data_IF_645461898080
#
_entry.id   IF_645461898080
#
_cell.length_a   1.000
_cell.length_b   1.000
_cell.length_c   1.000
_cell.angle_alpha   90.00
_cell.angle_beta   90.00
_cell.angle_gamma   90.00
#
_symmetry.space_group_name_H-M   'P 1'
#
loop_
_entity.id
_entity.type
_entity.pdbx_description
1 polymer ?
#
# COMPACT_ATOMS: atom_id res chain seq x y z
N UNK A 1 -26.52 1.89 -25.71
CA UNK A 1 -25.21 2.01 -25.40
C UNK A 1 -24.84 2.08 -24.04
N UNK A 2 -24.56 0.70 -23.89
CA UNK A 2 -24.74 0.08 -22.32
C UNK A 2 -22.99 0.11 -22.13
N UNK A 3 -22.45 0.97 -21.37
CA UNK A 3 -21.12 1.26 -20.54
C UNK A 3 -21.07 0.49 -19.44
N UNK A 4 -20.52 -0.49 -20.44
CA UNK A 4 -20.16 -1.88 -18.81
C UNK A 4 -18.58 -1.17 -18.21
N UNK A 5 -18.78 -0.81 -17.74
CA UNK A 5 -17.21 -0.29 -16.78
C UNK A 5 -17.22 -1.92 -16.09
N UNK A 6 -16.28 -2.39 -16.62
CA UNK A 6 -15.63 -3.60 -15.91
C UNK A 6 -15.16 -3.19 -14.61
N UNK A 7 -14.89 -4.89 -13.66
CA UNK A 7 -14.35 -4.52 -11.98
C UNK A 7 -13.20 -3.43 -12.73
N UNK A 8 -13.24 -2.22 -12.26
CA UNK A 8 -11.82 -1.25 -12.07
C UNK A 8 -11.07 -1.75 -12.04
N UNK A 9 -9.96 -1.69 -12.96
CA UNK A 9 -8.71 -2.75 -12.91
C UNK A 9 -8.36 -2.28 -11.77
N UNK A 10 -7.76 -2.81 -10.73
CA UNK A 10 -6.73 -2.70 -9.63
C UNK A 10 -5.42 -2.45 -10.60
N UNK A 11 -5.12 -1.57 -10.51
CA UNK A 11 -3.77 -0.86 -10.81
C UNK A 11 -2.92 -1.27 -9.78
N UNK A 12 -2.50 -2.39 -10.83
CA UNK A 12 -0.99 -2.94 -10.55
C UNK A 12 -0.20 -1.93 -9.45
N UNK A 13 -0.32 -2.18 -8.18
CA UNK A 13 0.58 -1.05 -7.58
C UNK A 13 1.52 -1.45 -8.20
N UNK A 14 2.69 -0.28 -8.52
CA UNK A 14 3.74 -0.08 -9.09
C UNK A 14 4.80 0.82 -7.58
N UNK A 15 5.26 -0.15 -7.31
CA UNK A 15 6.40 0.41 -5.97
C UNK A 15 7.46 1.34 -6.81
N UNK A 16 7.72 2.49 -6.89
CA UNK A 16 8.50 3.33 -7.45
C UNK A 16 9.39 3.84 -6.32
N UNK A 17 8.93 4.06 -5.37
CA UNK A 17 9.61 4.43 -4.19
C UNK A 17 9.48 3.49 -2.64
N UNK A 18 10.59 2.69 -2.73
CA UNK A 18 10.15 2.15 -1.09
C UNK A 18 10.21 2.74 -0.36
N UNK A 19 11.14 4.27 -0.11
CA UNK A 19 11.18 4.72 1.35
C UNK A 19 9.52 6.00 1.42
N UNK A 20 9.16 6.51 -0.26
CA UNK A 20 7.85 6.94 0.48
C UNK A 20 7.18 5.96 0.70
N UNK A 21 7.10 4.71 0.34
CA UNK A 21 5.78 3.70 0.82
C UNK A 21 5.70 3.60 2.50
N UNK A 22 7.20 3.10 2.85
CA UNK A 22 7.53 2.91 4.08
C UNK A 22 7.18 4.17 4.97
N UNK A 23 7.93 5.27 4.53
CA UNK A 23 7.01 6.53 5.67
C UNK A 23 5.65 6.35 5.39
N UNK A 24 5.01 6.42 4.06
CA UNK A 24 2.85 6.35 4.27
C UNK A 24 2.82 5.28 5.14
N UNK A 25 3.37 4.40 5.16
CA UNK A 25 3.00 3.41 6.00
C UNK A 25 3.41 3.06 7.01
N UNK A 26 4.47 3.52 7.84
CA UNK A 26 4.65 4.18 9.28
C UNK A 26 3.51 4.86 9.50
N UNK A 27 3.43 6.24 9.13
CA UNK A 27 2.10 7.57 9.60
C UNK A 27 1.30 6.74 9.60
N UNK A 28 0.35 5.65 8.42
CA UNK A 28 -0.80 5.06 8.26
C UNK A 28 -0.94 3.95 9.48
N UNK A 29 0.02 3.34 10.15
CA UNK A 29 -0.01 2.24 11.27
C UNK A 29 0.16 3.01 12.43
N UNK A 30 0.49 4.40 12.52
CA UNK A 30 0.76 5.10 13.44
C UNK A 30 -0.76 5.71 14.01
N UNK A 31 -1.44 6.89 12.77
CA UNK A 31 -2.76 6.67 13.03
C UNK A 31 -4.26 6.12 13.41
N UNK A 32 -3.74 4.64 12.80
CA UNK A 32 -4.63 3.92 12.93
C UNK A 32 -4.45 3.51 14.50
N UNK A 33 -3.56 3.33 15.17
CA UNK A 33 -3.86 2.89 16.54
C UNK A 33 -3.38 4.03 17.42
N UNK A 34 -3.42 5.15 17.48
CA UNK A 34 -4.05 6.66 17.95
C UNK A 34 -5.83 6.86 17.84
N UNK A 35 -6.32 6.02 16.69
CA UNK A 35 -7.41 5.87 16.29
C UNK A 35 -7.57 7.73 15.63
N UNK A 36 -6.90 8.14 15.24
CA UNK A 36 -7.31 9.15 14.39
C UNK A 36 -7.30 8.51 12.93
N UNK A 37 -7.72 7.56 12.39
CA UNK A 37 -8.19 6.37 11.20
C UNK A 37 -8.61 5.57 11.74
N UNK A 38 -9.70 5.15 10.93
CA UNK A 38 -10.64 3.88 11.04
C UNK A 38 -10.02 2.55 10.52
N UNK A 39 -9.80 1.76 11.60
CA UNK A 39 -9.35 0.35 11.49
C UNK A 39 -8.69 -0.33 12.82
N UNK A 40 -8.22 0.48 13.56
CA UNK A 40 -7.49 0.03 14.57
C UNK A 40 -6.63 -0.72 14.36
N UNK A 41 -6.18 -1.74 15.80
CA UNK A 41 -5.24 -2.61 15.81
C UNK A 41 -5.32 -3.27 14.82
N UNK A 42 -6.33 -4.28 13.98
CA UNK A 42 -6.46 -4.88 13.28
C UNK A 42 -5.68 -4.88 11.57
N UNK A 43 -6.35 -3.55 11.22
CA UNK A 43 -5.85 -3.02 10.02
C UNK A 43 -4.31 -2.56 10.26
N UNK A 44 -3.96 -1.89 11.19
CA UNK A 44 -2.29 -1.73 11.62
C UNK A 44 -1.15 -2.99 11.64
N UNK A 45 -1.66 -4.53 12.41
CA UNK A 45 -0.84 -5.36 11.98
C UNK A 45 -1.48 -5.60 10.52
N UNK A 46 -2.33 -5.84 9.66
CA UNK A 46 -2.54 -5.87 8.24
C UNK A 46 -1.78 -5.23 7.59
N UNK A 47 -1.80 -3.80 7.92
CA UNK A 47 -0.75 -2.80 7.02
C UNK A 47 0.95 -3.25 7.59
N UNK A 48 1.34 -3.62 8.50
CA UNK A 48 2.57 -4.29 9.18
C UNK A 48 3.28 -5.28 8.09
N UNK A 49 1.85 -6.43 8.23
CA UNK A 49 2.03 -7.44 7.73
C UNK A 49 2.38 -6.84 6.16
N UNK A 50 1.93 -6.55 5.21
CA UNK A 50 1.89 -6.23 4.17
C UNK A 50 3.19 -5.49 3.94
N UNK A 51 3.49 -4.92 4.51
CA UNK A 51 5.15 -4.07 4.56
C UNK A 51 6.13 -4.37 4.98
N UNK A 52 6.25 -5.86 5.53
CA UNK A 52 7.27 -6.69 6.11
C UNK A 52 8.51 -7.08 5.39
N UNK A 53 7.68 -7.19 3.92
CA UNK A 53 9.19 -7.34 2.86
C UNK A 53 8.87 -6.54 1.96
N UNK A 54 9.17 -5.09 2.42
CA UNK A 54 9.20 -3.95 1.72
C UNK A 54 10.43 -4.13 0.69
N UNK A 55 9.79 -4.14 -0.61
CA UNK A 55 11.09 -4.67 -1.78
C UNK A 55 12.15 -4.08 -1.63
N UNK A 56 13.45 -4.58 -1.16
CA UNK A 56 14.57 -4.96 -1.29
C UNK A 56 15.23 -4.52 -2.96
N UNK A 57 15.69 -3.90 -3.45
CA UNK A 57 16.14 -3.60 -4.68
C UNK A 57 16.84 -4.80 -5.47
N UNK A 58 16.44 -4.94 -6.61
CA UNK A 58 16.92 -6.41 -7.28
C UNK A 58 16.15 -7.56 -6.62
N UNK A 59 15.41 -7.83 -5.80
CA UNK A 59 14.76 -8.84 -5.09
C UNK A 59 13.05 -8.82 -5.44
N UNK A 60 13.34 -9.50 -6.57
CA UNK A 60 11.87 -9.52 -7.94
C UNK A 60 10.56 -10.32 -6.75
N UNK A 61 11.01 -11.24 -6.43
CA UNK A 61 10.04 -12.22 -5.80
C UNK A 61 9.74 -11.08 -4.39
N UNK A 62 10.26 -10.82 -3.65
CA UNK A 62 10.18 -9.77 -2.18
C UNK A 62 9.20 -9.02 -2.92
N UNK A 63 9.71 -7.90 -3.99
CA UNK A 63 8.81 -7.29 -4.49
C UNK A 63 7.44 -7.60 -4.82
N UNK A 64 7.31 -8.83 -5.46
CA UNK A 64 5.56 -9.29 -6.05
C UNK A 64 5.23 -9.53 -4.47
N UNK A 65 5.70 -10.09 -3.59
CA UNK A 65 5.26 -10.54 -2.38
C UNK A 65 4.44 -9.47 -1.75
N UNK A 66 5.00 -8.12 -1.83
CA UNK A 66 5.18 -7.19 -1.31
C UNK A 66 3.35 -6.47 -2.21
N UNK A 67 4.10 -6.39 -3.12
CA UNK A 67 2.78 -6.11 -4.10
C UNK A 67 0.79 -6.98 -3.73
N UNK A 68 1.46 -7.66 -3.87
CA UNK A 68 0.22 -9.10 -3.83
C UNK A 68 -0.47 -8.50 -2.10
N UNK A 69 0.04 -8.47 -1.11
CA UNK A 69 -0.30 -8.28 0.16
C UNK A 69 -0.81 -7.18 0.48
N UNK A 70 -0.18 -5.83 0.00
CA UNK A 70 -0.53 -4.36 -0.54
C UNK A 70 -2.32 -4.43 -1.13
N UNK A 71 -1.95 -5.20 -1.84
CA UNK A 71 -3.30 -5.29 -3.01
C UNK A 71 -4.48 -6.15 -1.82
N UNK A 72 -4.11 -6.97 -1.11
CA UNK A 72 -5.01 -7.48 -0.06
C UNK A 72 -5.70 -6.93 1.01
N UNK A 73 -4.43 -5.84 1.57
CA UNK A 73 -5.16 -5.08 2.38
C UNK A 73 -5.66 -3.89 1.60
N UNK A 74 -5.29 -3.48 0.64
CA UNK A 74 -6.05 -2.27 0.27
C UNK A 74 -7.92 -3.01 -0.51
N UNK A 75 -8.26 -4.39 -0.90
CA UNK A 75 -9.08 -4.54 -0.63
C UNK A 75 -9.69 -5.10 -0.02
N UNK A 76 -9.03 -5.26 1.34
CA UNK A 76 -9.96 -4.98 2.98
C UNK A 76 -10.36 -3.63 3.66
N UNK A 77 -9.44 -2.64 3.40
CA UNK A 77 -9.75 -1.61 3.74
C UNK A 77 -9.48 -0.23 2.50
N UNK A 78 -9.97 -0.68 1.96
CA UNK A 78 -10.64 0.23 0.40
C UNK A 78 -10.37 1.85 0.95
N UNK A 79 -10.77 2.63 2.35
CA UNK A 79 -10.40 3.75 2.29
C UNK A 79 -8.78 4.32 2.92
N UNK A 80 -8.35 3.19 3.02
CA UNK A 80 -6.80 3.57 3.46
C UNK A 80 -5.85 3.64 1.90
N UNK A 81 -6.13 3.02 0.56
CA UNK A 81 -5.46 2.93 -0.52
C UNK A 81 -5.16 4.09 -0.71
N UNK A 82 -5.77 5.14 -0.83
CA UNK A 82 -5.31 6.77 -1.88
C UNK A 82 -4.29 7.09 -1.21
N UNK A 83 -3.87 7.43 0.10
CA UNK A 83 -2.92 7.14 0.87
C UNK A 83 -1.51 6.62 0.73
N UNK A 84 -1.58 5.16 0.00
CA UNK A 84 -0.65 4.34 0.22
C UNK A 84 -0.42 4.53 -1.27
N UNK A 85 -1.43 4.45 -2.32
CA UNK A 85 -1.21 4.19 -3.62
C UNK A 85 -0.62 5.83 -4.31
N UNK A 86 -0.79 6.80 -3.53
CA UNK A 86 -0.42 8.16 -3.70
C UNK A 86 1.32 7.95 -3.27
N UNK A 87 1.46 7.26 -2.49
CA UNK A 87 3.20 7.29 -1.87
C UNK A 87 3.96 5.87 -3.04
N UNK A 88 3.46 5.01 -3.31
CA UNK A 88 4.23 4.07 -3.81
C UNK A 88 4.35 4.56 -5.24
N UNK A 89 3.37 5.62 -6.00
CA UNK A 89 3.79 6.02 -7.17
C UNK A 89 4.52 7.36 -7.45
N UNK A 90 4.83 7.61 -6.28
CA UNK A 90 5.97 8.98 -6.60
C UNK A 90 7.50 8.35 -7.16
N UNK A 91 7.80 9.29 -7.28
CA UNK A 91 9.69 9.45 -7.87
C UNK A 91 10.54 8.89 -6.82
N UNK A 92 11.23 8.20 -7.17
CA UNK A 92 12.77 8.48 -5.39
C UNK A 92 13.09 10.17 -5.84
N UNK A 93 13.44 10.53 -4.89
CA UNK A 93 14.09 11.71 -4.62
C UNK A 93 15.84 11.61 -5.47
N UNK A 94 15.94 12.10 -6.17
CA UNK A 94 16.96 12.00 -6.61
C UNK A 94 18.12 13.05 -5.85
N UNK A 95 19.17 12.55 -5.51
CA UNK A 95 19.68 13.04 -4.79
C UNK A 95 20.73 13.89 -5.00
#
# INVERSE_FOLDING_TARGET
>A
MSGWDGPVASRSLAVRNTHALAKAGFITIRNLLEGRVEGGSAAALALAEALHNLPEPGNTFLQKLTLDRLQEFTESYPHLALMLNSAAAKPEPTA
#
